data_IF_824597642795
#
_entry.id   IF_824597642795
#
_cell.length_a   1.000
_cell.length_b   1.000
_cell.length_c   1.000
_cell.angle_alpha   90.00
_cell.angle_beta   90.00
_cell.angle_gamma   90.00
#
_symmetry.space_group_name_H-M   'P 1'
#
loop_
_entity.id
_entity.type
_entity.pdbx_description
1 polymer ?
#
# COMPACT_ATOMS: atom_id res chain seq x y z
N UNK A 1 -7.11 -9.44 1.50
CA UNK A 1 -7.26 -8.83 2.62
C UNK A 1 -6.05 -7.91 2.65
N UNK A 2 -6.26 -6.64 2.99
CA UNK A 2 -5.33 -5.77 3.53
C UNK A 2 -4.85 -6.55 4.96
N UNK A 3 -3.23 -6.29 4.90
CA UNK A 3 -2.78 -6.70 6.62
C UNK A 3 -1.84 -5.66 7.49
N UNK A 4 -1.38 -4.61 6.36
CA UNK A 4 -0.36 -3.83 7.23
C UNK A 4 -0.55 -2.46 5.82
N UNK A 5 -0.56 -1.12 6.51
CA UNK A 5 -0.32 -0.29 5.90
C UNK A 5 0.74 0.74 6.28
N UNK A 6 1.73 1.31 5.88
CA UNK A 6 3.20 2.19 6.35
C UNK A 6 2.76 3.09 5.62
N UNK A 7 2.90 4.40 5.95
CA UNK A 7 3.28 5.75 5.34
C UNK A 7 3.62 6.75 5.86
N UNK A 8 4.45 7.06 4.62
CA UNK A 8 5.66 8.40 5.04
C UNK A 8 5.07 9.27 4.27
N UNK A 9 4.86 10.67 4.91
CA UNK A 9 4.82 12.15 4.38
C UNK A 9 3.65 11.68 3.06
N UNK A 10 2.38 11.38 3.59
CA UNK A 10 1.52 11.40 2.67
C UNK A 10 0.47 12.41 3.39
N UNK A 11 -0.22 12.84 2.89
CA UNK A 11 -0.92 14.14 3.43
C UNK A 11 -0.80 14.65 4.39
N UNK A 12 -1.30 14.66 5.61
CA UNK A 12 -1.17 15.32 6.83
C UNK A 12 -0.32 14.21 7.25
N UNK A 13 -0.40 13.15 7.46
CA UNK A 13 0.70 11.67 8.00
C UNK A 13 2.33 12.12 7.78
N UNK A 14 2.87 12.41 8.41
CA UNK A 14 4.45 12.33 8.40
C UNK A 14 4.86 10.59 8.56
N UNK A 15 4.66 9.90 9.40
CA UNK A 15 4.46 8.67 9.36
C UNK A 15 3.56 7.92 10.13
N UNK A 16 2.97 6.97 10.09
CA UNK A 16 2.27 5.80 10.15
C UNK A 16 2.42 4.28 9.58
N UNK A 17 2.15 3.43 11.04
CA UNK A 17 2.29 1.89 10.40
C UNK A 17 1.15 1.40 11.40
N UNK A 18 0.25 0.97 10.18
CA UNK A 18 -0.75 0.18 10.81
C UNK A 18 -1.00 -1.53 10.39
N UNK A 19 -1.47 -1.90 11.30
CA UNK A 19 -1.60 -3.41 11.67
C UNK A 19 -2.80 -3.81 11.52
N UNK A 20 -3.31 -4.28 10.59
CA UNK A 20 -4.98 -4.85 10.63
C UNK A 20 -5.53 -6.32 10.63
N UNK A 21 -4.83 -7.35 11.26
CA UNK A 21 -4.67 -8.32 11.23
C UNK A 21 -5.82 -8.50 12.74
N UNK A 22 -5.82 -7.20 13.37
CA UNK A 22 -6.45 -7.27 14.60
C UNK A 22 -7.88 -7.28 14.56
N UNK A 23 -8.31 -6.62 13.37
CA UNK A 23 -9.20 -5.78 13.12
C UNK A 23 -9.02 -4.10 12.38
N UNK A 24 -10.20 -3.55 12.44
CA UNK A 24 -10.48 -2.28 12.00
C UNK A 24 -10.89 -0.98 12.91
N UNK A 25 -10.54 -1.61 14.56
CA UNK A 25 -10.70 -0.52 15.35
C UNK A 25 -10.30 0.99 14.88
N UNK A 26 -9.09 0.85 14.10
CA UNK A 26 -8.06 1.60 13.61
C UNK A 26 -9.21 2.68 13.07
N UNK A 27 -10.14 2.62 11.90
CA UNK A 27 -10.44 3.51 10.98
C UNK A 27 -11.95 4.02 11.96
N UNK A 28 -12.47 3.23 13.17
CA UNK A 28 -13.30 4.31 13.97
C UNK A 28 -13.13 5.43 14.94
N UNK A 29 -11.90 6.01 14.68
CA UNK A 29 -11.41 6.70 15.02
C UNK A 29 -12.02 8.28 15.31
N UNK A 30 -12.00 9.00 15.75
CA UNK A 30 -12.77 10.21 16.07
C UNK A 30 -12.96 11.14 14.79
N UNK A 31 -11.94 11.44 14.23
CA UNK A 31 -11.97 12.06 13.05
C UNK A 31 -12.42 11.38 11.34
N UNK A 32 -13.11 12.35 10.92
CA UNK A 32 -13.66 11.97 9.22
C UNK A 32 -12.45 11.83 8.96
N UNK A 33 -11.17 13.10 8.74
CA UNK A 33 -10.24 13.29 8.28
C UNK A 33 -8.70 11.78 8.08
N UNK A 34 -8.94 11.72 9.14
CA UNK A 34 -8.05 10.75 9.34
C UNK A 34 -8.44 9.75 8.85
N UNK A 35 -9.87 9.16 8.61
CA UNK A 35 -10.22 7.87 7.98
C UNK A 35 -10.37 8.29 6.37
N UNK A 36 -10.44 9.39 6.36
CA UNK A 36 -10.96 9.93 4.41
C UNK A 36 -9.02 9.82 3.94
N UNK A 37 -7.67 9.83 5.20
CA UNK A 37 -6.48 9.87 4.53
C UNK A 37 -6.17 8.77 4.50
N UNK A 38 -6.71 7.83 5.56
CA UNK A 38 -6.33 6.59 5.23
C UNK A 38 -6.98 5.45 4.00
N UNK A 39 -8.19 6.25 3.57
CA UNK A 39 -8.99 5.62 2.11
C UNK A 39 -7.60 5.94 0.74
N UNK A 40 -7.40 7.05 1.17
CA UNK A 40 -6.70 8.12 -0.27
C UNK A 40 -5.30 7.40 -0.23
N UNK A 41 -4.82 7.12 0.93
CA UNK A 41 -3.63 5.64 0.74
C UNK A 41 -3.51 4.37 0.41
N UNK A 42 -4.94 4.02 0.81
CA UNK A 42 -5.07 2.69 0.23
C UNK A 42 -5.83 3.04 -1.41
N UNK A 43 -5.84 3.68 -1.75
CA UNK A 43 -6.43 4.31 -3.53
C UNK A 43 -4.80 4.56 -3.99
N UNK A 44 -4.16 4.96 -3.63
CA UNK A 44 -2.95 5.74 -4.25
C UNK A 44 -2.05 4.58 -4.17
N UNK A 45 -1.61 3.74 -3.33
CA UNK A 45 -1.14 2.49 -3.71
C UNK A 45 -1.35 1.71 -4.37
N UNK A 46 -3.43 1.48 -4.63
CA UNK A 46 -3.83 0.94 -5.69
C UNK A 46 -3.63 0.91 -7.00
N UNK A 47 -3.01 2.29 -7.54
CA UNK A 47 -2.96 2.70 -8.55
C UNK A 47 -3.48 4.28 -9.21
N UNK A 48 -3.79 4.96 -8.40
CA UNK A 48 -3.86 6.26 -8.60
C UNK A 48 -3.02 6.95 -9.41
N UNK A 49 -3.05 7.80 -10.08
CA UNK A 49 -1.93 8.58 -10.61
C UNK A 49 -1.16 9.11 -9.77
N UNK A 50 -0.37 9.85 -10.14
CA UNK A 50 1.10 10.96 -9.41
C UNK A 50 -0.08 12.08 -9.11
N UNK A 51 -0.13 12.47 -7.77
CA UNK A 51 -1.02 14.01 -7.56
C UNK A 51 0.05 14.59 -6.18
N UNK A 52 0.41 15.76 -6.59
CA UNK A 52 1.44 16.75 -6.09
C UNK A 52 0.66 16.99 -4.22
N UNK A 53 -0.54 16.92 -4.39
CA UNK A 53 -1.41 17.50 -3.23
C UNK A 53 -1.27 16.08 -2.74
N UNK A 54 -1.06 14.31 -2.52
CA UNK A 54 -1.16 13.97 -1.75
C UNK A 54 0.06 13.65 -1.16
N UNK A 55 1.54 14.38 -1.29
CA UNK A 55 2.65 14.56 -0.88
C UNK A 55 2.86 15.86 0.41
N UNK A 56 3.28 15.40 1.72
CA UNK A 56 3.17 16.35 2.49
C UNK A 56 3.95 17.49 2.32
N UNK A 57 2.84 18.73 2.79
CA UNK A 57 3.85 19.71 2.33
C UNK A 57 4.86 20.02 3.15
N UNK A 58 6.22 20.65 2.42
CA UNK A 58 7.44 21.16 2.83
C UNK A 58 8.04 19.53 2.55
N UNK A 59 7.91 18.40 2.07
CA UNK A 59 8.69 17.34 1.95
C UNK A 59 8.31 16.93 0.00
N UNK A 60 9.19 16.51 -0.01
CA UNK A 60 9.48 16.41 -1.79
C UNK A 60 9.28 14.85 -2.49
N UNK A 61 8.67 13.64 -0.94
CA UNK A 61 8.31 12.40 -1.41
C UNK A 61 7.76 11.43 -0.34
N UNK A 62 6.80 11.04 -0.40
CA UNK A 62 6.23 10.45 -0.18
C UNK A 62 5.94 8.98 -0.69
N UNK A 63 5.84 8.06 0.21
CA UNK A 63 6.06 6.69 0.06
C UNK A 63 4.37 5.62 1.42
N UNK A 64 4.32 4.93 0.20
CA UNK A 64 3.29 4.20 1.02
C UNK A 64 3.30 2.62 0.11
N UNK A 65 3.40 1.80 1.87
CA UNK A 65 3.56 0.63 1.02
C UNK A 65 1.95 -0.02 2.07
N UNK A 66 1.54 -1.12 0.99
CA UNK A 66 0.84 -2.02 1.61
C UNK A 66 0.52 -3.40 1.53
N UNK A 67 0.45 -4.30 2.64
CA UNK A 67 0.98 -5.51 2.44
C UNK A 67 -0.51 -6.66 2.16
N UNK A 68 -0.60 -7.34 1.44
CA UNK A 68 -2.08 -8.05 1.30
C UNK A 68 -2.28 -9.43 1.47
N UNK A 69 -3.16 -9.86 1.49
CA UNK A 69 -2.98 -11.53 1.83
C UNK A 69 -4.00 -12.23 0.59
N UNK A 70 -3.32 -12.66 -0.21
CA UNK A 70 -3.68 -13.21 -1.47
C UNK A 70 -4.95 -14.50 -1.58
N UNK A 71 -4.52 -15.05 0.08
CA UNK A 71 -5.48 -16.35 0.45
C UNK A 71 -6.57 -16.32 -0.74
N UNK A 72 -7.65 -15.35 -0.41
CA UNK A 72 -9.16 -15.42 -1.32
C UNK A 72 -9.14 -14.44 -2.57
N UNK A 73 -7.94 -14.20 -3.07
CA UNK A 73 -7.84 -14.06 -4.16
C UNK A 73 -7.92 -15.28 -5.00
N UNK A 74 -8.37 -15.86 -5.79
CA UNK A 74 -8.36 -16.89 -6.49
C UNK A 74 -8.25 -16.44 -8.04
N UNK A 75 -8.23 -15.18 -8.56
CA UNK A 75 -8.25 -14.99 -10.07
C UNK A 75 -6.92 -14.50 -9.87
N UNK A 76 -6.20 -13.73 -8.91
CA UNK A 76 -4.85 -13.49 -9.00
C UNK A 76 -4.30 -14.91 -8.78
N UNK A 77 -4.09 -15.80 -7.80
CA UNK A 77 -3.92 -17.14 -7.91
C UNK A 77 -3.92 -17.73 -9.59
N UNK A 78 -4.63 -17.91 -9.91
CA UNK A 78 -5.14 -18.15 -10.96
C UNK A 78 -3.75 -17.64 -12.31
N UNK A 79 -3.53 -16.64 -12.15
CA UNK A 79 -2.99 -15.76 -12.75
C UNK A 79 -1.24 -16.34 -12.42
N UNK A 80 -1.02 -16.09 -11.36
CA UNK A 80 0.31 -16.25 -11.06
C UNK A 80 0.27 -18.07 -11.38
N UNK A 81 0.05 -18.84 -11.79
CA UNK A 81 0.10 -20.29 -11.74
C UNK A 81 -0.02 -20.44 -13.32
N UNK A 82 -0.62 -19.43 -13.96
CA UNK A 82 -0.40 -19.74 -15.74
C UNK A 82 0.84 -18.35 -15.96
N UNK A 83 1.43 -18.36 -15.45
CA UNK A 83 2.81 -17.48 -15.07
C UNK A 83 3.81 -18.63 -14.85
N UNK A 84 3.31 -19.23 -13.82
CA UNK A 84 4.46 -20.27 -13.38
C UNK A 84 5.48 -19.36 -12.21
N UNK A 85 4.77 -18.55 -11.73
CA UNK A 85 5.28 -18.03 -10.71
C UNK A 85 4.53 -18.33 -9.32
N UNK A 86 6.23 -18.74 -8.32
CA UNK A 86 5.64 -19.25 -7.24
C UNK A 86 5.48 -18.39 -6.12
N UNK A 87 4.24 -18.59 -5.21
CA UNK A 87 4.10 -17.17 -4.60
C UNK A 87 3.99 -17.55 -2.98
N UNK A 88 3.70 -17.26 -2.02
CA UNK A 88 3.00 -17.38 -0.75
C UNK A 88 1.80 -16.48 -0.57
N UNK A 89 1.61 -16.22 0.55
CA UNK A 89 -0.41 -15.87 0.96
C UNK A 89 -0.07 -14.14 0.73
N UNK A 90 1.35 -13.70 0.34
CA UNK A 90 1.61 -12.13 0.52
C UNK A 90 2.07 -11.48 -0.28
N UNK A 91 1.47 -10.30 -0.97
CA UNK A 91 1.65 -9.46 -1.80
C UNK A 91 2.27 -8.04 -1.33
N UNK A 92 3.34 -7.67 -1.31
CA UNK A 92 3.55 -6.19 -1.15
C UNK A 92 3.30 -5.47 -2.42
N UNK A 93 2.76 -4.20 -2.17
CA UNK A 93 2.23 -2.95 -2.84
C UNK A 93 3.68 -2.01 -2.04
N UNK A 94 4.25 -1.53 -2.82
CA UNK A 94 4.95 0.05 -2.47
C UNK A 94 4.24 0.87 -3.68
N UNK A 95 4.33 2.41 -3.30
CA UNK A 95 4.01 3.26 -4.26
C UNK A 95 5.00 4.48 -3.45
N UNK A 96 5.95 4.98 -4.82
CA UNK A 96 6.56 6.26 -4.66
C UNK A 96 6.16 7.93 -5.19
N UNK A 97 6.03 9.01 -4.90
CA UNK A 97 5.77 10.02 -5.41
C UNK A 97 7.30 11.12 -5.32
N UNK A 98 7.44 11.47 -6.20
CA UNK A 98 8.17 12.61 -6.21
C UNK A 98 7.69 13.80 -6.29
N UNK A 99 8.10 15.02 -5.96
CA UNK A 99 7.21 16.16 -6.11
C UNK A 99 7.99 16.85 -7.63
N UNK A 100 9.59 16.93 -7.11
CA UNK A 100 10.42 17.63 -7.67
C UNK A 100 10.51 17.07 -9.27
N UNK A 101 10.10 15.65 -9.76
CA UNK A 101 10.02 14.64 -10.80
C UNK A 101 8.54 15.04 -11.73
N UNK A 102 7.71 15.26 -10.49
CA UNK A 102 6.12 14.60 -10.99
C UNK A 102 6.00 13.72 -11.11
N UNK A 103 6.51 12.70 -10.74
CA UNK A 103 6.22 11.34 -10.93
C UNK A 103 5.82 10.32 -10.06
N UNK A 104 5.47 9.43 -10.09
CA UNK A 104 4.72 8.22 -9.35
C UNK A 104 5.30 7.00 -9.78
N UNK A 105 6.30 6.11 -8.67
CA UNK A 105 6.61 5.17 -9.45
C UNK A 105 6.23 3.94 -8.32
N UNK A 106 5.53 2.71 -9.00
CA UNK A 106 4.82 1.63 -8.32
C UNK A 106 5.52 0.11 -8.57
N UNK A 107 5.52 -0.36 -7.26
CA UNK A 107 6.40 -1.69 -7.52
C UNK A 107 5.36 -2.85 -6.72
N UNK A 108 5.05 -3.90 -7.02
CA UNK A 108 4.87 -5.08 -7.06
C UNK A 108 5.90 -6.43 -6.12
N UNK A 109 5.30 -6.64 -5.27
CA UNK A 109 6.44 -7.75 -4.72
C UNK A 109 5.87 -8.94 -4.19
N UNK A 110 6.07 -10.57 -4.89
CA UNK A 110 4.79 -11.25 -4.45
C UNK A 110 6.33 -11.95 -3.56
N UNK A 111 5.91 -12.81 -2.52
CA UNK A 111 6.96 -13.31 -1.89
C UNK A 111 6.82 -15.13 -2.15
N UNK A 112 7.74 -15.50 -2.75
CA UNK A 112 7.82 -16.97 -3.21
C UNK A 112 8.23 -17.44 -2.29
N UNK A 113 7.68 -19.13 -2.12
CA UNK A 113 7.50 -20.25 -1.26
C UNK A 113 9.11 -20.31 -0.71
N UNK A 114 10.18 -20.18 -1.98
CA UNK A 114 11.52 -20.07 -1.59
C UNK A 114 12.42 -19.43 -1.65
N UNK A 115 11.30 -18.18 -1.21
CA UNK A 115 12.31 -16.65 -0.98
C UNK A 115 13.02 -16.59 0.59
N UNK A 116 12.58 -17.91 1.33
CA UNK A 116 13.35 -18.02 2.60
C UNK A 116 14.75 -18.17 2.48
N UNK A 117 15.75 -18.54 1.25
CA UNK A 117 16.76 -19.15 1.35
C UNK A 117 17.90 -18.46 1.27
#
# INVERSE_FOLDING_TARGET
MLLQLTINNFALIEKASLDFKEGFTILSGETGAGKSILIDAINYVQGSKFNKDLIRTGEEKTFVEAIFSIDDNERLKEILDDLEIEYDDTLIQISNSNQRLQQKTASFYIISKNSML
#
